data_IF_967200057704
#
_entry.id   IF_967200057704
#
_cell.length_a   1.000
_cell.length_b   1.000
_cell.length_c   1.000
_cell.angle_alpha   90.00
_cell.angle_beta   90.00
_cell.angle_gamma   90.00
#
_symmetry.space_group_name_H-M   'P 1'
#
loop_
_entity.id
_entity.type
_entity.pdbx_description
1 polymer ?
#
# COMPACT_ATOMS: atom_id res chain seq x y z
N UNK A 1 -20.84 -1.66 -49.04
CA UNK A 1 -19.66 -2.37 -47.95
C UNK A 1 -19.22 -1.21 -47.61
N UNK A 2 -19.38 -1.15 -46.14
CA UNK A 2 -18.31 -0.11 -45.23
C UNK A 2 -17.33 -1.30 -44.23
N UNK A 3 -16.44 -0.17 -44.29
CA UNK A 3 -14.91 -0.93 -43.48
C UNK A 3 -15.33 -0.10 -42.20
N UNK A 4 -15.77 -0.48 -41.15
CA UNK A 4 -15.49 -0.39 -39.79
C UNK A 4 -13.90 -0.58 -39.55
N UNK A 5 -13.38 1.29 -39.06
CA UNK A 5 -12.07 0.98 -38.65
C UNK A 5 -12.23 0.62 -37.13
N UNK A 6 -12.30 0.32 -36.31
CA UNK A 6 -12.08 0.76 -35.03
C UNK A 6 -10.87 1.14 -34.53
N UNK A 7 -10.65 2.62 -34.21
CA UNK A 7 -10.06 3.48 -33.46
C UNK A 7 -9.58 2.92 -31.68
N UNK A 8 -9.31 2.07 -31.43
CA UNK A 8 -8.99 2.15 -30.29
C UNK A 8 -7.55 2.04 -29.84
N UNK A 9 -7.41 3.55 -29.66
CA UNK A 9 -6.37 4.03 -29.05
C UNK A 9 -6.68 3.72 -27.56
N UNK A 10 -5.73 2.73 -27.43
CA UNK A 10 -5.58 1.94 -26.07
C UNK A 10 -5.14 3.63 -24.96
N UNK A 11 -5.53 3.74 -23.97
CA UNK A 11 -4.65 5.18 -23.33
C UNK A 11 -4.04 4.41 -22.18
N UNK A 12 -2.80 4.67 -22.19
CA UNK A 12 -2.13 3.94 -21.46
C UNK A 12 -1.72 4.78 -20.08
N UNK A 13 -2.58 5.60 -19.79
CA UNK A 13 -2.23 6.45 -19.17
C UNK A 13 -3.18 6.22 -17.31
N UNK A 14 -4.29 5.02 -17.45
CA UNK A 14 -5.71 4.88 -16.48
C UNK A 14 -4.62 3.27 -15.75
N UNK A 15 -3.70 4.35 -14.89
CA UNK A 15 -3.34 2.97 -13.67
C UNK A 15 -4.71 2.79 -12.67
N UNK A 16 -5.05 1.29 -12.74
CA UNK A 16 -6.39 0.85 -12.04
C UNK A 16 -6.40 1.31 -10.52
N UNK A 17 -6.99 2.40 -9.72
CA UNK A 17 -7.53 2.83 -8.91
C UNK A 17 -8.76 1.84 -7.91
N UNK A 18 -8.64 1.52 -7.52
CA UNK A 18 -9.75 0.57 -6.05
C UNK A 18 -9.94 1.51 -5.30
N UNK A 19 -11.19 1.36 -4.47
CA UNK A 19 -11.72 2.17 -3.54
C UNK A 19 -12.30 1.34 -3.02
N UNK A 20 -12.41 1.03 -1.77
CA UNK A 20 -12.89 0.03 -1.28
C UNK A 20 -13.74 0.86 0.17
N UNK A 21 -14.80 1.12 0.39
CA UNK A 21 -15.57 1.82 1.54
C UNK A 21 -16.45 0.38 2.58
N UNK A 22 -15.90 0.62 4.34
CA UNK A 22 -16.80 -0.44 4.67
C UNK A 22 -17.13 0.20 6.30
N UNK A 23 -17.92 -0.07 6.84
CA UNK A 23 -17.92 0.41 8.61
C UNK A 23 -17.59 -0.57 9.11
N UNK A 24 -16.64 -0.41 10.23
CA UNK A 24 -15.97 -1.21 11.21
C UNK A 24 -16.66 -0.60 12.72
N UNK A 25 -17.15 -1.72 13.52
CA UNK A 25 -17.35 -1.41 14.61
C UNK A 25 -15.74 -0.95 15.39
N UNK A 26 -15.69 -0.02 15.84
CA UNK A 26 -14.85 0.53 16.92
C UNK A 26 -14.40 2.13 17.11
N UNK A 27 -13.49 3.11 17.56
CA UNK A 27 -12.88 3.69 17.73
C UNK A 27 -11.99 4.20 16.43
N UNK A 28 -12.29 5.43 16.20
CA UNK A 28 -11.64 5.48 14.93
C UNK A 28 -9.98 6.16 15.16
N UNK A 29 -9.51 6.08 16.80
CA UNK A 29 -8.39 5.66 17.65
C UNK A 29 -7.79 4.41 17.60
N UNK A 30 -8.70 3.41 17.61
CA UNK A 30 -8.56 2.06 17.86
C UNK A 30 -8.07 0.97 16.36
N UNK A 31 -8.56 1.90 15.43
CA UNK A 31 -8.64 1.31 14.35
C UNK A 31 -7.43 2.12 13.76
N UNK A 32 -7.15 3.22 13.77
CA UNK A 32 -5.77 3.81 13.34
C UNK A 32 -4.61 2.93 14.29
N UNK A 33 -4.52 2.68 15.68
CA UNK A 33 -3.60 2.09 15.57
C UNK A 33 -3.54 0.78 15.46
N UNK A 34 -4.07 -0.19 15.00
CA UNK A 34 -4.77 -1.17 13.90
C UNK A 34 -3.65 -1.45 12.76
N UNK A 35 -4.41 -0.05 11.99
CA UNK A 35 -3.67 0.04 10.36
C UNK A 35 -2.64 0.33 10.61
N UNK A 36 -1.63 1.05 11.76
CA UNK A 36 -0.56 1.74 11.63
C UNK A 36 0.75 0.61 12.69
N UNK A 37 -0.19 -0.86 13.06
CA UNK A 37 0.94 -1.68 13.94
C UNK A 37 1.83 -2.29 12.63
N UNK A 38 3.12 -2.64 13.50
CA UNK A 38 3.87 -3.01 12.77
C UNK A 38 4.11 -5.22 13.07
N UNK A 39 3.39 -4.77 14.30
CA UNK A 39 3.94 -5.78 15.25
C UNK A 39 2.89 -7.62 14.72
N UNK A 40 2.59 -7.98 15.87
CA UNK A 40 2.66 -9.70 15.52
C UNK A 40 0.72 -9.46 15.02
N UNK A 41 -0.11 -8.71 15.84
CA UNK A 41 -0.92 -8.29 15.33
C UNK A 41 -1.84 -7.60 14.00
N UNK A 42 -0.72 -7.32 13.19
CA UNK A 42 -0.71 -6.40 11.61
C UNK A 42 -1.05 -8.45 11.04
N UNK A 43 -0.47 -9.13 11.40
CA UNK A 43 -0.66 -10.53 10.62
C UNK A 43 -1.55 -11.08 10.64
N UNK A 44 -2.60 -10.76 11.98
CA UNK A 44 -3.76 -11.62 12.32
C UNK A 44 -4.66 -10.95 11.16
N UNK A 45 -4.72 -9.48 10.41
CA UNK A 45 -4.96 -9.33 8.88
C UNK A 45 -4.89 -9.51 8.22
N UNK A 46 -3.72 -8.97 7.95
CA UNK A 46 -3.13 -8.36 6.67
C UNK A 46 -2.08 -9.74 6.27
N UNK A 47 -2.65 -10.77 5.56
CA UNK A 47 -2.80 -11.90 4.74
C UNK A 47 -1.22 -11.70 3.92
N UNK A 48 -0.64 -10.65 3.65
CA UNK A 48 0.94 -10.70 2.96
C UNK A 48 1.76 -10.34 3.59
N UNK A 49 1.81 -9.58 5.09
CA UNK A 49 2.48 -9.26 5.98
C UNK A 49 3.39 -10.43 6.48
N UNK A 50 4.45 -10.25 6.19
CA UNK A 50 5.51 -10.99 7.11
C UNK A 50 6.20 -10.13 8.66
N UNK A 51 6.89 -9.50 8.45
CA UNK A 51 7.42 -8.32 9.23
C UNK A 51 7.22 -7.28 8.50
N UNK A 52 7.41 -5.98 9.57
CA UNK A 52 7.50 -4.36 9.36
C UNK A 52 8.52 -3.79 10.45
N UNK A 53 8.95 -2.95 10.53
CA UNK A 53 9.98 -2.46 10.98
C UNK A 53 9.86 -0.88 11.21
N UNK A 54 10.06 0.27 11.53
CA UNK A 54 10.16 1.59 11.08
C UNK A 54 11.50 1.92 11.35
N UNK A 55 12.11 2.38 9.97
CA UNK A 55 13.70 3.04 9.25
C UNK A 55 13.65 4.22 9.92
N UNK A 56 12.54 5.00 10.27
CA UNK A 56 13.02 6.14 10.23
C UNK A 56 12.00 7.62 10.91
N UNK A 57 12.17 7.83 11.33
CA UNK A 57 10.83 9.02 11.89
C UNK A 57 10.76 10.08 11.70
N UNK A 58 10.05 10.59 10.33
CA UNK A 58 11.16 12.34 9.80
C UNK A 58 10.07 13.03 10.89
N UNK A 59 8.83 12.90 11.48
CA UNK A 59 8.36 14.02 12.60
C UNK A 59 7.48 13.08 13.01
N UNK A 60 6.40 13.80 14.01
CA UNK A 60 5.31 13.57 14.80
C UNK A 60 3.63 12.38 14.28
N UNK A 61 4.33 12.86 12.81
CA UNK A 61 2.98 12.34 12.12
C UNK A 61 3.64 11.66 10.67
N UNK A 62 4.75 11.64 10.65
CA UNK A 62 5.71 11.21 9.54
C UNK A 62 6.30 10.27 9.50
N UNK A 63 6.56 8.76 8.96
CA UNK A 63 7.43 7.84 9.90
C UNK A 63 7.64 7.20 7.87
N UNK A 64 9.12 6.29 8.11
CA UNK A 64 9.26 5.60 6.42
C UNK A 64 9.55 4.03 7.01
N UNK A 65 8.71 3.48 6.85
CA UNK A 65 8.88 1.73 7.30
C UNK A 65 9.37 0.73 5.75
N UNK A 66 10.13 -0.27 6.73
CA UNK A 66 10.23 -1.24 5.84
C UNK A 66 9.09 -2.53 5.90
N UNK A 67 8.50 -2.84 5.07
CA UNK A 67 7.19 -3.93 5.08
C UNK A 67 7.83 -5.07 4.23
N UNK A 68 7.65 -6.01 4.70
CA UNK A 68 8.30 -7.45 3.85
C UNK A 68 7.60 -7.63 3.82
N UNK A 69 7.35 -9.04 2.69
CA UNK A 69 5.73 -9.77 2.35
C UNK A 69 6.31 -10.73 2.33
N UNK A 70 5.10 -12.19 2.46
CA UNK A 70 5.41 -13.57 2.20
C UNK A 70 5.61 -14.01 0.50
N UNK A 71 6.69 -14.80 0.26
CA UNK A 71 6.89 -14.81 -1.44
C UNK A 71 6.05 -15.57 -1.64
N UNK A 72 4.99 -16.61 -1.03
CA UNK A 72 4.51 -17.73 -1.85
C UNK A 72 2.82 -17.05 -2.30
N UNK A 73 2.59 -15.58 -2.42
CA UNK A 73 1.26 -15.33 -2.04
C UNK A 73 1.46 -14.23 -3.31
N UNK A 74 2.42 -14.26 -4.06
CA UNK A 74 2.28 -13.25 -5.36
C UNK A 74 2.24 -14.38 -6.86
N UNK A 75 1.05 -13.87 -7.48
CA UNK A 75 1.19 -15.25 -8.61
C UNK A 75 2.32 -15.60 -9.45
N UNK A 76 2.13 -16.49 -9.89
CA UNK A 76 3.13 -16.96 -11.03
C UNK A 76 4.65 -17.10 -10.47
N UNK A 77 5.51 -17.48 -9.27
CA UNK A 77 6.67 -17.47 -8.81
C UNK A 77 7.17 -16.14 -8.90
N UNK A 78 6.62 -15.56 -8.34
CA UNK A 78 6.96 -13.70 -8.31
C UNK A 78 7.98 -13.70 -7.14
N UNK A 79 8.86 -13.15 -7.39
CA UNK A 79 10.21 -13.18 -6.15
C UNK A 79 9.41 -12.25 -4.65
N UNK A 80 9.92 -12.40 -4.05
CA UNK A 80 9.86 -11.94 -3.10
C UNK A 80 9.87 -10.28 -2.75
N UNK A 81 8.91 -9.63 -2.15
CA UNK A 81 8.83 -7.90 -2.98
C UNK A 81 8.93 -7.44 -1.34
N UNK A 82 10.07 -6.54 -0.89
CA UNK A 82 10.12 -5.78 0.21
C UNK A 82 9.52 -4.62 -0.21
N UNK A 83 8.81 -3.74 0.57
CA UNK A 83 8.48 -2.41 0.59
C UNK A 83 9.00 -1.22 1.47
N UNK A 84 9.54 0.26 0.96
CA UNK A 84 9.85 1.30 1.71
C UNK A 84 8.99 2.14 1.34
N UNK A 85 7.86 2.43 2.70
CA UNK A 85 6.60 3.33 2.82
C UNK A 85 7.23 4.21 3.25
N UNK A 86 6.90 5.29 2.56
CA UNK A 86 6.87 6.27 3.53
C UNK A 86 5.40 6.94 4.01
N UNK A 87 4.59 6.80 5.11
CA UNK A 87 3.53 7.05 5.36
C UNK A 87 3.45 8.28 6.42
N UNK A 88 2.26 9.01 6.02
CA UNK A 88 1.26 9.50 6.63
C UNK A 88 0.31 9.66 7.39
N UNK A 89 0.32 10.63 8.59
CA UNK A 89 -1.03 10.66 9.26
C UNK A 89 -1.45 12.38 9.41
N UNK A 90 -2.73 12.66 10.19
CA UNK A 90 -3.37 13.71 10.31
C UNK A 90 -4.52 13.08 11.21
N UNK A 91 -4.92 13.56 12.34
CA UNK A 91 -5.77 13.31 13.24
C UNK A 91 -6.42 14.61 13.44
N UNK A 92 -8.08 14.93 12.72
CA UNK A 92 -8.79 15.93 12.79
C UNK A 92 -9.59 16.15 13.97
N UNK A 93 -10.00 17.91 13.89
CA UNK A 93 -10.69 18.48 14.82
C UNK A 93 -11.98 17.00 15.46
N UNK A 94 -12.53 16.69 14.31
CA UNK A 94 -13.53 15.70 14.95
C UNK A 94 -13.08 14.55 15.29
N UNK A 95 -12.07 14.02 15.07
CA UNK A 95 -11.38 13.08 15.52
C UNK A 95 -10.90 11.89 14.83
N UNK A 96 -11.59 12.07 13.52
CA UNK A 96 -11.22 11.57 12.37
C UNK A 96 -9.59 11.19 12.03
N UNK A 97 -9.52 10.22 11.18
CA UNK A 97 -7.77 10.13 11.08
C UNK A 97 -7.48 9.71 9.54
N UNK A 98 -6.74 11.02 8.95
CA UNK A 98 -6.40 10.77 7.55
C UNK A 98 -4.87 9.96 7.54
N UNK A 99 -4.93 9.23 6.54
CA UNK A 99 -3.89 8.37 6.82
C UNK A 99 -3.33 7.73 5.06
N UNK A 100 -2.44 7.92 4.86
CA UNK A 100 -2.01 7.23 3.25
C UNK A 100 -0.40 7.03 3.31
N UNK A 101 0.12 6.54 2.19
CA UNK A 101 1.29 6.00 2.07
C UNK A 101 1.82 6.02 0.68
N UNK A 102 2.79 6.49 0.74
CA UNK A 102 3.49 6.40 -0.66
C UNK A 102 4.93 5.06 -0.56
N UNK A 103 4.82 4.58 -2.02
CA UNK A 103 5.75 3.54 -2.38
C UNK A 103 7.28 3.38 -2.72
N UNK A 104 7.89 3.64 -1.98
CA UNK A 104 9.75 3.38 -2.88
C UNK A 104 9.67 1.88 -2.95
N UNK A 105 10.40 1.57 -4.27
CA UNK A 105 10.31 0.50 -4.53
C UNK A 105 12.01 0.04 -3.89
N UNK A 106 12.46 -1.00 -2.92
CA UNK A 106 13.78 -1.07 -1.84
C UNK A 106 14.91 -1.65 -2.76
N UNK A 107 14.58 -1.81 -3.82
CA UNK A 107 15.53 -2.31 -4.85
C UNK A 107 15.78 -1.32 -5.73
N UNK A 108 17.59 -0.71 -5.53
CA UNK A 108 18.31 0.09 -6.26
C UNK A 108 17.95 -0.59 -7.87
N UNK A 109 17.53 0.31 -8.52
CA UNK A 109 17.63 0.59 -9.47
C UNK A 109 17.52 -0.56 -10.95
N UNK A 110 17.38 -1.85 -10.19
CA UNK A 110 17.54 -2.88 -10.78
C UNK A 110 16.49 -3.94 -11.47
N UNK A 111 15.24 -3.93 -11.08
CA UNK A 111 14.10 -4.83 -11.21
C UNK A 111 12.99 -4.42 -10.38
N UNK A 112 12.84 -3.02 -10.45
CA UNK A 112 11.89 -2.61 -9.89
C UNK A 112 10.94 -1.64 -10.99
N UNK A 113 10.71 -2.30 -12.08
CA UNK A 113 9.94 -1.41 -13.13
C UNK A 113 9.32 -2.56 -13.46
N UNK A 114 8.06 -3.24 -12.93
CA UNK A 114 6.95 -3.87 -13.53
C UNK A 114 6.37 -2.85 -14.38
N UNK A 115 6.79 -2.73 -15.35
CA UNK A 115 5.56 -1.71 -16.36
C UNK A 115 4.22 -2.81 -16.01
N UNK A 116 3.57 -2.58 -15.82
CA UNK A 116 1.85 -3.15 -16.38
C UNK A 116 1.81 -2.36 -17.51
#
# INVERSE_FOLDING_TARGET
MLKFRSQLQIKWDDHPAIMVVGVVDGTSEAIFQTLMSLGPSRSEWDFCFYKGSVVEHLDGHTDIVLKQLYSDWLPWGMKRRDLLLRRYWRREDDGTYGAGYVISPVTEGKHSVVKL
#
